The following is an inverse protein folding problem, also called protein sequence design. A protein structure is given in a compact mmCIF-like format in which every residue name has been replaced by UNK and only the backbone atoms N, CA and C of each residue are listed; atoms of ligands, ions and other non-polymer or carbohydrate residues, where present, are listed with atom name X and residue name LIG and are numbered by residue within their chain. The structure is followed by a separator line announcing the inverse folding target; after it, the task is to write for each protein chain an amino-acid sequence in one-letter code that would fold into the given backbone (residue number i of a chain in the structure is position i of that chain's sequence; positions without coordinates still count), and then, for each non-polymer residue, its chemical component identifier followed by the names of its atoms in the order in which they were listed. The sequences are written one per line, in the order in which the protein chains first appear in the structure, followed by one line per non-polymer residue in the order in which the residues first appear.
data_IF_042367702530
#
_entry.id   IF_042367702530
#
_cell.length_a   1.000
_cell.length_b   1.000
_cell.length_c   1.000
_cell.angle_alpha   90.00
_cell.angle_beta   90.00
_cell.angle_gamma   90.00
#
_symmetry.space_group_name_H-M   'P 1'
#
loop_
_entity.id
_entity.type
_entity.pdbx_description
1 polymer ?
#
# COMPACT_ATOMS: atom_id res chain seq x y z
N UNK A 1 -3.77 -21.44 -7.23
CA UNK A 1 -3.91 -20.19 -6.92
C UNK A 1 -2.39 -19.51 -7.47
N UNK A 2 -2.62 -18.54 -8.10
CA UNK A 2 -1.54 -17.32 -8.87
C UNK A 2 -1.56 -16.30 -7.84
N UNK A 3 -0.20 -15.29 -7.91
CA UNK A 3 0.01 -14.61 -7.05
C UNK A 3 1.26 -13.00 -7.77
N UNK A 4 1.20 -12.17 -8.14
CA UNK A 4 1.72 -11.25 -8.16
C UNK A 4 2.02 -10.06 -7.44
N UNK A 5 3.41 -9.15 -6.82
CA UNK A 5 3.39 -8.40 -6.17
C UNK A 5 4.09 -7.29 -6.98
N UNK A 6 4.33 -6.11 -6.62
CA UNK A 6 4.99 -5.25 -7.23
C UNK A 6 5.12 -4.03 -5.88
N UNK A 7 6.69 -4.13 -6.02
CA UNK A 7 6.95 -2.78 -4.69
C UNK A 7 6.71 -1.39 -5.15
N UNK A 8 6.44 -0.34 -4.46
CA UNK A 8 6.33 1.16 -4.90
C UNK A 8 6.68 1.95 -3.39
N UNK A 9 8.16 2.18 -3.49
CA UNK A 9 9.18 2.78 -2.37
C UNK A 9 8.83 4.25 -1.76
N UNK A 10 8.53 4.63 -1.01
CA UNK A 10 8.08 5.87 -0.98
C UNK A 10 8.82 6.59 0.73
N UNK A 11 9.42 7.86 0.72
CA UNK A 11 9.69 8.27 2.12
C UNK A 11 8.92 9.32 2.75
N UNK A 12 8.22 9.05 4.02
CA UNK A 12 7.27 10.21 4.37
C UNK A 12 7.20 9.88 5.83
N UNK A 13 6.91 11.10 6.65
CA UNK A 13 7.07 11.56 7.66
C UNK A 13 5.51 11.15 8.23
N UNK A 14 5.48 10.53 9.35
CA UNK A 14 3.67 10.66 10.43
C UNK A 14 4.02 11.17 12.01
N UNK A 15 3.10 11.07 12.32
CA UNK A 15 2.46 10.95 13.36
C UNK A 15 1.58 10.31 14.41
N UNK A 16 1.84 9.33 15.04
CA UNK A 16 0.64 8.18 15.46
C UNK A 16 -0.08 8.94 16.16
N UNK A 17 -1.30 9.00 16.74
CA UNK A 17 -2.45 9.52 17.34
C UNK A 17 -2.81 8.28 18.27
N UNK A 18 -3.21 8.48 19.70
CA UNK A 18 -3.96 7.21 20.46
C UNK A 18 -2.72 7.00 21.44
N UNK A 19 -1.38 7.23 21.32
CA UNK A 19 -0.14 6.09 22.09
C UNK A 19 -0.30 7.08 23.64
N UNK A 20 -0.21 6.09 24.47
CA UNK A 20 0.40 6.55 25.67
C UNK A 20 1.47 8.24 25.89
N UNK A 21 1.33 9.14 26.58
CA UNK A 21 2.28 9.96 26.81
C UNK A 21 3.76 9.69 27.09
N UNK A 22 4.48 10.26 25.97
CA UNK A 22 5.69 9.62 25.96
C UNK A 22 6.31 8.14 25.27
N UNK A 23 5.39 8.04 24.61
CA UNK A 23 5.86 7.00 23.47
C UNK A 23 6.36 7.61 22.08
N UNK A 24 7.25 6.94 21.88
CA UNK A 24 8.15 7.07 20.90
C UNK A 24 7.29 7.53 19.43
N UNK A 25 6.45 6.45 18.78
CA UNK A 25 5.85 6.78 17.72
C UNK A 25 4.55 7.60 17.53
N UNK A 26 4.70 8.68 18.83
CA UNK A 26 3.65 9.49 19.11
C UNK A 26 4.59 10.98 18.32
N UNK A 27 5.82 10.79 18.52
CA UNK A 27 6.54 11.98 17.66
C UNK A 27 6.59 12.22 16.59
N UNK A 28 6.79 13.37 16.25
CA UNK A 28 6.75 13.17 14.46
C UNK A 28 8.53 12.04 13.92
N UNK A 29 8.15 11.62 13.16
CA UNK A 29 9.36 10.94 12.91
C UNK A 29 9.37 10.34 11.02
N UNK A 30 10.13 9.31 10.27
CA UNK A 30 10.01 9.21 8.96
C UNK A 30 10.35 7.80 8.99
N UNK A 31 10.00 7.42 7.60
CA UNK A 31 10.14 6.13 6.88
C UNK A 31 10.54 5.91 6.10
N UNK A 32 11.32 5.45 5.51
CA UNK A 32 11.79 5.10 4.00
C UNK A 32 10.12 3.92 3.82
N UNK A 33 9.14 3.70 3.29
CA UNK A 33 8.25 2.38 3.45
C UNK A 33 8.38 2.20 2.19
N UNK A 34 7.80 1.24 1.93
CA UNK A 34 7.38 0.18 0.86
C UNK A 34 6.10 -0.39 0.96
N UNK A 35 5.21 -0.22 0.06
CA UNK A 35 4.16 -0.39 -0.64
C UNK A 35 4.20 -1.67 -1.22
N UNK A 36 3.41 -2.58 -0.88
CA UNK A 36 3.24 -3.78 -1.81
C UNK A 36 2.09 -4.04 -2.73
N UNK A 37 1.71 -3.64 -3.53
CA UNK A 37 0.73 -4.32 -4.16
C UNK A 37 0.57 -5.50 -4.39
N UNK A 38 -0.36 -6.25 -4.21
CA UNK A 38 -0.52 -7.85 -4.35
C UNK A 38 -1.56 -8.38 -5.08
N UNK A 39 -1.38 -8.73 -6.55
CA UNK A 39 -2.51 -9.24 -6.88
C UNK A 39 -2.43 -11.19 -7.15
N UNK A 40 -3.86 -11.58 -6.29
CA UNK A 40 -4.14 -12.80 -7.03
C UNK A 40 -5.26 -13.25 -7.27
N UNK A 41 -4.99 -14.53 -8.66
CA UNK A 41 -5.82 -15.18 -9.38
C UNK A 41 -5.90 -16.46 -9.42
N UNK A 42 -7.07 -17.49 -9.53
CA UNK A 42 -6.99 -18.95 -9.66
C UNK A 42 -6.71 -19.31 -11.19
N UNK A 43 -6.88 -18.00 -11.93
CA UNK A 43 -6.59 -18.37 -13.64
C UNK A 43 -5.43 -17.24 -13.95
N UNK A 44 -5.18 -17.62 -15.25
CA UNK A 44 -4.32 -16.64 -15.54
C UNK A 44 -5.31 -15.74 -16.79
N UNK A 45 -4.71 -15.08 -18.28
CA UNK A 45 -5.10 -14.81 -19.09
C UNK A 45 -4.67 -15.35 -20.23
N UNK A 46 -4.65 -14.85 -21.10
CA UNK A 46 -4.43 -15.73 -22.67
C UNK A 46 -2.89 -15.65 -22.74
N UNK A 47 -2.48 -14.78 -22.30
CA UNK A 47 -0.45 -14.60 -22.47
C UNK A 47 -0.29 -15.35 -21.07
N UNK A 48 -1.09 -15.76 -20.43
CA UNK A 48 0.01 -16.29 -19.18
C UNK A 48 0.08 -15.20 -17.53
N UNK A 49 -0.85 -14.74 -17.79
CA UNK A 49 -0.62 -13.61 -16.86
C UNK A 49 -1.52 -13.03 -15.72
N UNK A 50 -1.14 -12.77 -14.62
CA UNK A 50 -2.42 -12.54 -13.78
C UNK A 50 -3.38 -11.04 -13.99
N UNK A 51 -1.88 -10.15 -14.35
CA UNK A 51 -1.92 -8.86 -14.71
C UNK A 51 -0.79 -8.15 -15.63
N UNK A 52 -0.94 -7.48 -16.29
CA UNK A 52 0.94 -6.96 -16.64
C UNK A 52 1.28 -6.05 -15.62
N UNK A 53 2.25 -6.29 -14.83
CA UNK A 53 3.35 -5.00 -13.85
C UNK A 53 2.83 -4.16 -14.29
N UNK A 54 3.09 -3.54 -15.71
CA UNK A 54 2.94 -2.56 -16.25
C UNK A 54 1.66 -1.37 -15.81
N UNK A 55 0.84 -2.64 -16.41
CA UNK A 55 -0.81 -1.70 -15.31
C UNK A 55 -1.17 -0.88 -14.17
N UNK A 56 -0.11 -0.98 -13.29
CA UNK A 56 0.11 -0.60 -11.91
C UNK A 56 0.98 0.51 -12.33
N UNK A 57 1.19 0.95 -13.02
CA UNK A 57 1.76 2.61 -13.10
C UNK A 57 1.16 3.29 -12.96
N UNK A 58 -0.33 4.02 -12.39
CA UNK A 58 -0.75 4.84 -12.16
C UNK A 58 -0.96 5.15 -10.72
N UNK A 59 -0.73 3.07 -10.09
CA UNK A 59 -0.16 3.44 -8.34
C UNK A 59 1.02 4.13 -8.08
N UNK A 60 1.69 3.88 -8.62
CA UNK A 60 3.28 4.66 -8.99
C UNK A 60 3.19 6.35 -8.78
N UNK A 61 2.53 7.12 -9.91
CA UNK A 61 1.85 8.06 -10.24
C UNK A 61 1.53 8.50 -8.99
N UNK A 62 0.69 8.19 -8.14
CA UNK A 62 -0.35 8.22 -6.92
C UNK A 62 0.42 8.73 -6.09
N UNK A 63 1.35 7.42 -5.43
CA UNK A 63 2.29 7.39 -4.58
C UNK A 63 3.36 8.55 -4.75
N UNK A 64 3.86 9.06 -5.71
CA UNK A 64 4.69 9.96 -6.01
C UNK A 64 4.35 11.17 -6.08
N UNK A 65 3.25 11.25 -6.09
CA UNK A 65 2.13 12.68 -6.11
C UNK A 65 1.74 12.69 -4.96
N UNK A 66 1.05 11.97 -4.04
CA UNK A 66 0.71 12.44 -2.96
C UNK A 66 1.66 11.76 -1.37
N UNK A 67 2.11 10.32 -1.36
CA UNK A 67 2.98 10.04 -0.45
C UNK A 67 4.17 10.56 0.01
N UNK A 68 4.74 10.11 -1.29
CA UNK A 68 6.19 10.95 -1.58
C UNK A 68 7.39 11.69 -1.13
N UNK A 69 7.84 11.84 -0.30
CA UNK A 69 8.42 13.68 0.64
C UNK A 69 7.56 13.89 1.20
N UNK A 70 6.30 13.40 1.89
CA UNK A 70 5.26 14.27 2.44
C UNK A 70 4.86 13.88 3.95
N UNK A 71 4.25 14.95 4.91
CA UNK A 71 3.76 14.20 6.17
C UNK A 71 2.42 13.83 5.63
N UNK A 72 2.10 12.38 6.19
CA UNK A 72 1.05 11.49 5.91
C UNK A 72 -0.19 12.00 6.51
N UNK A 73 0.17 13.06 7.93
CA UNK A 73 -1.64 13.49 8.18
C UNK A 73 -1.74 14.48 8.25
N UNK A 74 -0.91 15.30 7.31
CA UNK A 74 -1.61 16.13 6.10
C UNK A 74 -2.04 15.30 4.70
N UNK A 75 -1.89 14.48 4.10
CA UNK A 75 -2.60 13.96 3.08
C UNK A 75 -3.35 12.82 3.27
N UNK A 76 -3.93 12.52 4.81
CA UNK A 76 -4.82 11.30 5.00
C UNK A 76 -5.69 11.70 6.35
N UNK A 77 -6.81 11.08 5.96
CA UNK A 77 -7.71 11.43 6.96
C UNK A 77 -7.75 10.65 8.17
N UNK A 78 -6.89 9.47 8.26
CA UNK A 78 -6.93 8.37 9.58
C UNK A 78 -5.30 8.31 10.14
N UNK A 79 -5.63 7.76 11.39
CA UNK A 79 -4.08 7.37 11.59
C UNK A 79 -3.26 7.06 11.24
N UNK A 80 -1.72 7.45 10.71
CA UNK A 80 -1.57 6.47 9.12
C UNK A 80 -0.53 5.54 10.05
N UNK A 81 -1.25 4.52 10.34
CA UNK A 81 -0.37 3.35 11.22
C UNK A 81 -0.24 2.56 9.86
N UNK A 82 0.84 1.53 9.42
CA UNK A 82 1.42 0.64 8.64
C UNK A 82 -0.07 0.01 7.93
N UNK A 83 -0.67 -0.29 9.05
CA UNK A 83 -1.85 -1.47 9.06
C UNK A 83 -3.33 -0.61 8.47
N UNK A 84 -3.46 0.76 8.38
CA UNK A 84 -4.33 1.77 8.01
C UNK A 84 -4.01 2.06 6.84
N UNK A 85 -2.69 2.86 6.54
CA UNK A 85 -2.23 2.35 5.38
C UNK A 85 -1.89 1.18 4.20
N UNK A 86 -2.30 0.02 4.04
CA UNK A 86 -2.24 -0.88 4.14
C UNK A 86 -3.92 -0.81 3.30
N UNK A 87 -4.69 -0.96 4.28
CA UNK A 87 -6.09 -0.82 4.17
C UNK A 87 -6.57 -0.07 2.95
N UNK A 88 -6.01 1.26 3.52
CA UNK A 88 -6.34 2.99 2.30
C UNK A 88 -6.06 2.24 0.84
N UNK A 89 -4.98 1.74 0.49
CA UNK A 89 -4.23 1.68 -0.25
C UNK A 89 -4.85 0.28 -1.35
N UNK A 90 -4.92 -0.65 -0.12
CA UNK A 90 -5.58 -1.65 -1.16
C UNK A 90 -7.12 -1.21 -1.28
N UNK A 91 -8.23 -0.02 -1.25
CA UNK A 91 -9.03 0.25 -1.56
C UNK A 91 -8.62 0.98 -2.66
N UNK A 92 -7.89 2.06 -2.73
CA UNK A 92 -7.30 2.76 -3.79
C UNK A 92 -7.10 2.20 -5.11
N UNK A 93 -6.69 0.91 -5.28
CA UNK A 93 -5.63 0.74 -6.39
C UNK A 93 -6.22 0.22 -7.14
N UNK A 94 -7.90 -0.57 -7.28
CA UNK A 94 -9.11 -0.61 -7.94
C UNK A 94 -9.88 0.90 -8.29
N UNK A 95 -9.39 2.07 -7.89
CA UNK A 95 -9.72 3.02 -8.02
C UNK A 95 -9.00 3.42 -9.45
N UNK A 96 -7.37 3.39 -9.58
CA UNK A 96 -7.03 3.79 -10.07
C UNK A 96 -6.59 3.21 -11.51
N UNK A 97 -6.53 1.58 -11.33
CA UNK A 97 -6.08 0.63 -12.24
C UNK A 97 -7.67 0.13 -12.47
N UNK A 98 -8.11 -0.49 -13.56
CA UNK A 98 -8.80 -1.89 -14.36
C UNK A 98 -8.53 -2.66 -13.34
N UNK A 99 -8.95 -3.61 -12.43
CA UNK A 99 -8.84 -4.89 -12.13
C UNK A 99 -9.58 -5.82 -12.89
N UNK A 100 -8.90 -6.59 -13.71
CA UNK A 100 -9.89 -7.74 -14.27
C UNK A 100 -10.44 -8.54 -12.92
N UNK A 101 -11.77 -8.95 -13.84
CA UNK A 101 -12.92 -10.08 -12.94
C UNK A 101 -11.99 -11.12 -12.40
N UNK A 102 -12.21 -11.51 -11.02
CA UNK A 102 -11.71 -12.93 -10.75
C UNK A 102 -10.06 -12.47 -9.70
N UNK A 103 -9.65 -11.29 -10.13
CA UNK A 103 -8.38 -11.21 -9.52
C UNK A 103 -8.39 -10.18 -7.98
N UNK A 104 -8.31 -10.34 -7.08
CA UNK A 104 -8.11 -9.80 -6.17
C UNK A 104 -7.02 -9.05 -5.63
N UNK A 105 -7.03 -7.84 -5.02
CA UNK A 105 -6.35 -6.77 -4.11
C UNK A 105 -5.98 -6.74 -2.94
N UNK A 106 -4.56 -7.02 -2.56
CA UNK A 106 -4.23 -6.90 -1.37
C UNK A 106 -2.87 -5.97 -1.17
N UNK A 107 -2.48 -5.33 0.03
CA UNK A 107 -1.54 -4.62 -0.12
C UNK A 107 -0.81 -4.48 1.23
N UNK A 108 0.24 -4.68 1.48
CA UNK A 108 1.30 -4.94 2.35
C UNK A 108 1.99 -3.79 2.24
N UNK A 109 2.22 -2.79 3.37
CA UNK A 109 2.92 -1.50 3.78
C UNK A 109 4.07 -2.09 4.56
N UNK A 110 5.09 -1.83 5.02
CA UNK A 110 6.79 -1.90 5.38
C UNK A 110 6.66 -0.32 5.78
N UNK A 111 7.32 -0.51 7.51
CA UNK A 111 7.95 1.07 7.66
C UNK A 111 9.50 1.22 7.50
N UNK A 112 9.82 -0.66 7.72
CA UNK A 112 11.13 -0.46 8.29
C UNK A 112 11.33 -2.07 7.52
N UNK A 113 12.89 -2.56 6.89
CA UNK A 113 12.68 -3.59 6.56
C UNK A 113 12.17 -5.35 7.12
N UNK A 114 12.31 -4.44 8.53
CA UNK A 114 11.59 -5.66 9.19
C UNK A 114 10.56 -5.99 9.24
N UNK A 115 9.50 -5.17 9.05
CA UNK A 115 8.31 -5.41 9.78
C UNK A 115 6.85 -5.15 8.36
N UNK A 116 5.96 -5.59 8.51
CA UNK A 116 5.01 -5.49 7.39
C UNK A 116 3.98 -5.75 8.17
N UNK A 117 2.87 -4.88 7.37
CA UNK A 117 1.39 -5.04 7.51
C UNK A 117 0.64 -5.24 6.62
N UNK A 118 -0.33 -6.25 6.15
CA UNK A 118 -0.64 -6.68 5.07
C UNK A 118 -2.32 -6.45 5.32
N UNK A 119 -3.01 -6.28 4.33
CA UNK A 119 -4.57 -5.83 4.28
C UNK A 119 -4.83 -6.61 3.24
N UNK A 120 -5.67 -7.91 3.54
CA UNK A 120 -5.74 -8.69 2.58
C UNK A 120 -7.44 -8.41 1.93
N UNK A 121 -7.61 -8.65 1.13
CA UNK A 121 -9.26 -8.84 0.10
C UNK A 121 -9.80 -10.41 1.07
N UNK A 122 -11.11 -10.21 1.57
CA UNK A 122 -11.72 -11.26 1.40
C UNK A 122 -12.88 -11.29 1.07
N UNK A 123 -13.19 -12.60 0.57
CA UNK A 123 -14.08 -12.99 -0.79
C UNK A 123 -15.42 -13.29 -0.55
#
# INVERSE_FOLDING_TARGET
MYEISKDFPFSASHVLEGLPDGHQCARLHGHNYVARVILSAEKLDTVGFVVDYGALAPVKRWIDGVLDHRHLNDELEFNPTAENLARFLANLVPRLVEIPKGVSVSVAVSETPKTWATWRETS
#
